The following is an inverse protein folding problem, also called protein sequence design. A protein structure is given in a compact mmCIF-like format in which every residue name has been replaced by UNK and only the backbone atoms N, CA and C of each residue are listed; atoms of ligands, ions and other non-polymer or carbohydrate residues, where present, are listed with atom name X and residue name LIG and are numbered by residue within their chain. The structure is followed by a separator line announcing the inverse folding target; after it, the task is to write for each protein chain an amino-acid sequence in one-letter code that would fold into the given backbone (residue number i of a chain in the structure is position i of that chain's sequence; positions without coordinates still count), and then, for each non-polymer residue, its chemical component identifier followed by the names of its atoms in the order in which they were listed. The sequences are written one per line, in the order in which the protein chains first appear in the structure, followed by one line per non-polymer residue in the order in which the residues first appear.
data_IF_929455186831
#
_entry.id   IF_929455186831
#
_cell.length_a   1.000
_cell.length_b   1.000
_cell.length_c   1.000
_cell.angle_alpha   90.00
_cell.angle_beta   90.00
_cell.angle_gamma   90.00
#
_symmetry.space_group_name_H-M   'P 1'
#
loop_
_entity.id
_entity.type
_entity.pdbx_description
1 polymer ?
#
# COMPACT_ATOMS: atom_id res chain seq x y z
N UNK A 1 -18.11 18.82 9.88
CA UNK A 1 -16.71 18.67 9.41
C UNK A 1 -16.30 17.77 8.50
N UNK A 2 -15.12 18.46 7.65
CA UNK A 2 -14.68 17.57 6.72
C UNK A 2 -14.04 16.67 6.78
N UNK A 3 -14.28 15.62 6.42
CA UNK A 3 -12.95 14.27 6.81
C UNK A 3 -11.76 14.22 6.26
N UNK A 4 -10.57 14.73 6.40
CA UNK A 4 -9.34 14.81 5.27
C UNK A 4 -8.85 13.80 4.97
N UNK A 5 -8.83 13.48 3.58
CA UNK A 5 -8.26 12.06 3.31
C UNK A 5 -6.41 12.43 3.06
N UNK A 6 -5.82 11.63 3.69
CA UNK A 6 -4.54 11.80 2.99
C UNK A 6 -3.76 10.09 3.03
N UNK A 7 -3.27 10.07 1.59
CA UNK A 7 -1.79 9.13 1.43
C UNK A 7 -1.06 9.16 1.54
N UNK A 8 -0.03 8.60 2.13
CA UNK A 8 1.12 8.98 2.13
C UNK A 8 1.91 7.39 1.62
N UNK A 9 3.03 7.03 1.50
CA UNK A 9 4.07 6.31 1.23
C UNK A 9 4.56 5.99 2.34
N UNK A 10 4.73 4.87 2.97
CA UNK A 10 4.88 4.26 4.03
C UNK A 10 5.84 3.33 4.23
N UNK A 11 6.23 2.26 3.38
CA UNK A 11 7.06 1.60 3.21
C UNK A 11 7.29 1.29 1.41
N UNK A 12 8.93 0.44 0.84
CA UNK A 12 9.16 0.17 -0.11
C UNK A 12 9.85 -1.38 0.63
N UNK A 13 9.04 -2.36 -0.32
CA UNK A 13 9.23 -3.60 -0.46
C UNK A 13 10.06 -4.33 -1.50
N UNK A 14 10.74 -4.86 -1.59
CA UNK A 14 11.80 -5.65 -2.55
C UNK A 14 11.52 -7.10 -2.23
N UNK A 15 10.73 -7.69 -3.92
CA UNK A 15 10.44 -9.02 -3.79
C UNK A 15 10.60 -9.13 -5.35
N UNK A 16 11.93 -10.40 -4.81
CA UNK A 16 12.05 -11.05 -6.38
C UNK A 16 12.87 -10.44 -7.25
N UNK A 17 13.75 -9.34 -6.99
CA UNK A 17 14.05 -8.30 -7.57
C UNK A 17 13.71 -7.39 -7.99
N UNK A 18 12.05 -7.05 -7.56
CA UNK A 18 10.92 -5.22 -8.03
C UNK A 18 10.32 -4.95 -6.69
N UNK A 19 10.38 -4.04 -6.42
CA UNK A 19 10.50 -2.85 -5.56
C UNK A 19 8.66 -2.85 -5.84
N UNK A 20 7.93 -2.54 -5.16
CA UNK A 20 6.58 -2.39 -4.55
C UNK A 20 6.26 -1.26 -3.27
N UNK A 21 5.98 -0.35 -3.33
CA UNK A 21 5.29 0.88 -3.02
C UNK A 21 4.59 0.38 -2.14
N UNK A 22 4.40 1.12 -0.83
CA UNK A 22 3.32 0.70 0.15
C UNK A 22 2.52 2.31 0.28
N UNK A 23 1.35 2.40 -0.01
CA UNK A 23 0.95 3.70 0.78
C UNK A 23 -0.37 3.30 1.15
N UNK A 24 0.07 4.04 2.28
CA UNK A 24 -1.17 3.96 3.60
C UNK A 24 -1.93 5.44 3.34
N UNK A 25 -3.44 4.90 3.57
CA UNK A 25 -4.38 5.83 3.45
C UNK A 25 -5.50 5.92 4.62
N UNK A 26 -5.27 7.57 5.04
CA UNK A 26 -5.36 8.19 6.38
C UNK A 26 -6.70 8.95 6.35
N UNK A 27 -7.74 7.99 6.93
CA UNK A 27 -9.44 8.94 7.02
C UNK A 27 -9.35 9.55 8.06
N UNK A 28 -9.00 11.48 7.87
CA UNK A 28 -9.42 12.22 9.40
C UNK A 28 -8.19 12.35 9.95
N UNK A 29 -8.52 12.24 11.52
CA UNK A 29 -7.26 12.39 12.25
C UNK A 29 -6.47 11.62 12.79
N UNK A 30 -6.82 10.00 12.24
CA UNK A 30 -6.30 8.54 12.54
C UNK A 30 -4.49 8.37 12.24
N UNK A 31 -4.04 7.69 13.69
CA UNK A 31 -2.58 7.25 13.37
C UNK A 31 -2.55 6.85 12.59
N UNK A 32 -3.53 5.58 12.39
CA UNK A 32 -3.57 4.14 11.62
C UNK A 32 -4.42 4.64 10.16
N UNK A 33 -3.38 3.85 9.17
CA UNK A 33 -3.66 3.96 8.09
C UNK A 33 -5.12 2.94 7.90
N UNK A 34 -6.38 3.75 7.33
CA UNK A 34 -7.90 2.79 6.86
C UNK A 34 -7.72 1.55 6.25
N UNK A 35 -6.98 2.09 5.15
CA UNK A 35 -6.10 1.01 4.13
C UNK A 35 -4.92 1.18 3.76
N UNK A 36 -4.43 -0.32 3.04
CA UNK A 36 -3.35 0.12 2.16
C UNK A 36 -3.25 -0.16 0.55
N UNK A 37 -2.62 0.33 0.00
CA UNK A 37 -2.56 0.06 -1.80
C UNK A 37 -0.89 0.10 -2.07
N UNK A 38 -0.72 -1.22 -2.90
CA UNK A 38 0.56 -2.20 -3.37
C UNK A 38 0.53 -1.24 -4.83
N UNK A 39 1.43 -0.93 -4.80
CA UNK A 39 1.91 0.11 -6.24
C UNK A 39 3.08 -0.75 -6.67
N UNK A 40 3.39 -1.44 -7.97
CA UNK A 40 4.52 -1.68 -8.56
C UNK A 40 4.87 -0.68 -9.12
N UNK A 41 6.81 -0.23 -8.24
CA UNK A 41 7.21 0.66 -8.58
C UNK A 41 7.92 0.91 -9.89
N UNK A 42 7.84 -0.09 -10.54
CA UNK A 42 8.71 -0.15 -12.07
C UNK A 42 7.57 0.17 -13.16
N UNK A 43 6.49 0.20 -13.23
CA UNK A 43 5.73 0.65 -13.87
C UNK A 43 4.44 1.61 -13.66
N UNK A 44 4.56 1.87 -12.27
CA UNK A 44 3.15 2.43 -11.42
C UNK A 44 1.81 1.66 -11.28
N UNK A 45 1.70 0.58 -11.60
CA UNK A 45 0.27 -0.17 -11.94
C UNK A 45 0.31 -0.57 -9.68
N UNK A 46 -0.95 -0.74 -10.02
CA UNK A 46 -1.62 -1.16 -9.19
C UNK A 46 -1.97 -2.00 -8.66
N UNK A 47 -1.02 -2.96 -8.02
CA UNK A 47 -1.26 -4.88 -7.73
C UNK A 47 -2.39 -4.87 -6.56
N UNK A 48 -2.34 -4.32 -5.75
CA UNK A 48 -3.23 -4.32 -4.76
C UNK A 48 -3.81 -2.93 -4.44
N UNK A 49 -5.33 -3.33 -4.47
CA UNK A 49 -6.14 -1.48 -3.60
C UNK A 49 -6.83 -2.19 -2.84
N UNK A 50 -6.97 -1.09 -1.39
CA UNK A 50 -7.94 -1.59 -0.03
C UNK A 50 -7.20 -2.58 1.04
N UNK A 51 -6.04 -2.79 0.68
CA UNK A 51 -5.49 -3.78 1.85
C UNK A 51 -6.47 -3.28 3.44
N UNK A 52 -7.29 -3.87 4.00
CA UNK A 52 -7.49 -3.78 5.59
C UNK A 52 -5.89 -3.44 6.73
N UNK A 53 -5.36 -4.95 6.16
CA UNK A 53 -4.24 -5.10 6.77
C UNK A 53 -2.76 -4.72 5.92
N UNK A 54 -1.23 -4.49 6.60
CA UNK A 54 -0.14 -3.86 5.76
C UNK A 54 0.29 -5.37 5.41
N UNK A 55 0.54 -4.96 3.94
CA UNK A 55 0.82 -6.41 3.60
C UNK A 55 2.28 -6.91 3.53
N UNK A 56 2.31 -8.25 3.95
CA UNK A 56 3.58 -9.00 4.30
C UNK A 56 4.21 -9.39 2.72
N UNK A 57 5.74 -9.60 2.48
CA UNK A 57 6.25 -9.87 1.08
C UNK A 57 5.26 -11.00 0.88
N UNK A 58 5.39 -12.01 1.05
CA UNK A 58 4.27 -13.13 0.92
C UNK A 58 3.13 -12.67 -0.09
N UNK A 59 2.59 -12.34 0.76
CA UNK A 59 1.08 -11.85 0.53
C UNK A 59 1.27 -11.02 -0.70
N UNK A 60 2.48 -10.30 -1.37
CA UNK A 60 2.19 -9.95 -2.73
C UNK A 60 3.15 -10.35 -3.40
N UNK A 61 3.68 -11.57 -3.20
CA UNK A 61 4.08 -12.38 -4.02
C UNK A 61 3.16 -13.54 -4.23
N UNK A 62 2.09 -13.70 -3.64
CA UNK A 62 0.87 -14.72 -3.59
C UNK A 62 -0.18 -13.98 -4.34
N UNK A 63 -0.06 -12.32 -4.70
CA UNK A 63 -0.88 -11.96 -5.66
C UNK A 63 -0.28 -11.39 -6.78
N UNK A 64 1.39 -11.64 -7.44
CA UNK A 64 1.43 -11.60 -8.52
C UNK A 64 1.48 -12.88 -9.38
N UNK A 65 1.16 -14.21 -8.75
CA UNK A 65 1.29 -15.46 -9.35
C UNK A 65 0.37 -15.80 -10.11
#
# INVERSE_FOLDING_TARGET
MRTQERTRKIAVLDIDGESFEVDGHYVGKESKASWYTVTRSSDHSVTVDHLSQFPSCEKIRSLLH
#
